data_IF_462862826538
#
_entry.id   IF_462862826538
#
_cell.length_a   1.000
_cell.length_b   1.000
_cell.length_c   1.000
_cell.angle_alpha   90.00
_cell.angle_beta   90.00
_cell.angle_gamma   90.00
#
_symmetry.space_group_name_H-M   'P 1'
#
loop_
_entity.id
_entity.type
_entity.pdbx_description
1 polymer ?
#
# COMPACT_ATOMS: atom_id res chain seq x y z
N UNK A 1 -27.16 7.21 -3.85
CA UNK A 1 -26.54 5.86 -3.32
C UNK A 1 -24.76 5.77 -4.36
N UNK A 2 -24.68 6.01 -5.64
CA UNK A 2 -23.66 6.12 -6.52
C UNK A 2 -23.15 7.50 -5.99
N UNK A 3 -23.63 8.55 -5.98
CA UNK A 3 -23.07 9.90 -5.62
C UNK A 3 -22.10 9.99 -4.69
N UNK A 4 -22.31 9.28 -3.53
CA UNK A 4 -21.48 9.10 -2.46
C UNK A 4 -20.50 8.38 -2.45
N UNK A 5 -20.15 7.33 -3.49
CA UNK A 5 -19.37 6.39 -3.45
C UNK A 5 -18.49 7.02 -4.59
N UNK A 6 -19.32 8.08 -5.17
CA UNK A 6 -18.41 8.86 -6.75
C UNK A 6 -17.08 10.38 -5.52
N UNK A 7 -17.77 10.49 -4.79
CA UNK A 7 -17.26 11.51 -3.92
C UNK A 7 -16.23 10.68 -3.33
N UNK A 8 -16.81 9.90 -1.97
CA UNK A 8 -15.51 8.91 -1.73
C UNK A 8 -14.78 8.09 -2.60
N UNK A 9 -14.19 8.05 -3.78
CA UNK A 9 -13.27 7.64 -4.61
C UNK A 9 -12.71 8.73 -5.11
N UNK A 10 -13.10 9.97 -5.76
CA UNK A 10 -12.42 11.27 -5.79
C UNK A 10 -11.88 11.61 -4.57
N UNK A 11 -12.54 11.82 -3.23
CA UNK A 11 -11.55 12.12 -2.15
C UNK A 11 -10.57 10.75 -1.79
N UNK A 12 -10.53 9.49 -2.04
CA UNK A 12 -9.06 8.84 -1.95
C UNK A 12 -8.37 9.17 -3.04
N UNK A 13 -8.81 9.59 -4.51
CA UNK A 13 -7.83 9.75 -5.54
C UNK A 13 -6.96 11.14 -4.83
N UNK A 14 -7.66 11.93 -4.47
CA UNK A 14 -7.25 13.84 -4.03
C UNK A 14 -6.22 13.20 -2.97
N UNK A 15 -6.63 12.11 -1.94
CA UNK A 15 -5.68 12.22 -0.67
C UNK A 15 -4.07 11.15 -1.13
N UNK A 16 -4.47 10.39 -2.19
CA UNK A 16 -3.39 9.79 -2.66
C UNK A 16 -2.24 10.67 -3.33
N UNK A 17 -2.86 11.55 -4.25
CA UNK A 17 -1.90 12.37 -5.29
C UNK A 17 -2.10 13.60 -4.30
N UNK A 18 -2.15 13.99 -3.08
CA UNK A 18 -1.85 15.09 -2.29
C UNK A 18 -0.78 15.31 -2.85
N UNK A 19 -0.01 16.35 -2.63
CA UNK A 19 1.59 16.89 -2.38
C UNK A 19 1.69 18.07 -1.27
N UNK A 20 2.90 18.50 -0.77
CA UNK A 20 2.71 19.64 0.00
C UNK A 20 2.02 21.26 -0.68
N UNK A 21 2.41 21.09 -1.79
CA UNK A 21 2.27 22.17 -2.90
C UNK A 21 0.90 22.67 -2.62
N UNK A 22 0.10 21.58 -3.04
CA UNK A 22 -1.31 21.39 -3.00
C UNK A 22 -1.97 21.17 -1.73
N UNK A 23 -1.94 20.85 -0.67
CA UNK A 23 -1.82 21.40 0.85
C UNK A 23 -1.52 22.60 1.13
N UNK A 24 -0.90 23.48 0.77
CA UNK A 24 -0.64 24.55 1.01
C UNK A 24 -1.45 25.36 0.08
N UNK A 25 -1.88 25.40 -1.26
CA UNK A 25 -2.63 26.13 -1.65
C UNK A 25 -4.27 25.90 -1.38
N UNK A 26 -4.60 24.84 -0.76
CA UNK A 26 -5.93 24.32 -0.45
C UNK A 26 -5.76 25.43 1.19
N UNK A 27 -4.60 25.08 2.20
CA UNK A 27 -4.71 26.10 3.05
C UNK A 27 -4.85 27.51 2.69
N UNK A 28 -4.27 28.51 1.74
CA UNK A 28 -4.32 29.59 1.17
C UNK A 28 -5.71 29.98 0.35
N UNK A 29 -6.36 29.31 0.15
CA UNK A 29 -8.02 29.11 -0.03
C UNK A 29 -8.41 29.50 1.43
N UNK A 30 -8.47 28.64 2.13
CA UNK A 30 -9.29 28.62 2.82
C UNK A 30 -9.19 29.89 4.60
N UNK A 31 -7.70 30.28 4.45
CA UNK A 31 -7.54 32.01 4.45
C UNK A 31 -8.33 32.65 3.93
N UNK A 32 -8.09 32.90 2.28
CA UNK A 32 -8.91 33.82 1.95
C UNK A 32 -9.78 33.69 1.84
N UNK A 33 -10.91 32.83 2.51
CA UNK A 33 -12.23 32.38 2.44
C UNK A 33 -13.01 33.03 3.92
N UNK A 34 -11.58 32.90 5.04
CA UNK A 34 -11.63 33.99 6.39
C UNK A 34 -11.76 32.44 6.90
N UNK A 35 -11.46 31.57 6.73
CA UNK A 35 -12.00 29.63 7.49
C UNK A 35 -10.91 29.46 8.42
N UNK A 36 -9.66 30.20 7.98
CA UNK A 36 -8.63 29.52 8.93
C UNK A 36 -7.66 30.71 8.84
N UNK A 37 -6.20 30.91 10.60
CA UNK A 37 -5.55 31.75 10.62
C UNK A 37 -4.02 31.61 10.18
N UNK A 38 -3.68 32.95 9.29
CA UNK A 38 -2.16 32.49 8.62
C UNK A 38 -1.34 31.14 9.46
N UNK A 39 -1.21 31.23 10.83
CA UNK A 39 -0.25 30.54 11.71
C UNK A 39 -0.60 29.42 11.89
N UNK A 40 -1.50 28.84 11.37
CA UNK A 40 -2.34 27.44 11.63
C UNK A 40 -1.58 26.42 10.30
N UNK A 41 -0.71 26.99 9.04
CA UNK A 41 -0.34 26.78 8.25
C UNK A 41 0.19 25.52 8.38
N UNK A 42 1.32 25.62 8.80
CA UNK A 42 2.47 24.49 8.34
C UNK A 42 1.93 23.64 9.47
N UNK A 43 1.21 23.50 10.51
CA UNK A 43 0.27 22.33 11.31
C UNK A 43 -0.85 21.68 10.42
N UNK A 44 -1.07 22.32 9.55
CA UNK A 44 -2.64 22.13 8.91
C UNK A 44 -1.93 21.18 7.71
N UNK A 45 -0.66 21.85 6.63
CA UNK A 45 -0.47 20.95 5.77
C UNK A 45 0.53 19.78 6.25
N UNK A 46 0.82 20.05 7.79
CA UNK A 46 1.61 18.37 8.04
C UNK A 46 0.65 17.32 8.31
N UNK A 47 -0.48 17.60 8.69
CA UNK A 47 -1.80 17.06 9.25
C UNK A 47 -1.84 16.23 8.03
N UNK A 48 -2.64 16.97 6.69
CA UNK A 48 -2.64 16.54 5.09
C UNK A 48 -1.75 15.70 4.75
N UNK A 49 -0.72 16.09 5.47
CA UNK A 49 0.57 14.89 4.06
C UNK A 49 0.56 13.86 5.47
N UNK A 50 0.57 13.80 6.86
CA UNK A 50 0.54 11.99 7.21
C UNK A 50 -0.68 12.00 6.85
N UNK A 51 -1.61 12.09 6.67
CA UNK A 51 -3.02 11.10 6.49
C UNK A 51 -3.04 11.15 4.95
N UNK A 52 -2.10 11.93 4.10
CA UNK A 52 -2.06 11.04 2.22
C UNK A 52 -1.06 9.60 2.38
N UNK A 53 -0.06 9.92 3.72
CA UNK A 53 1.11 8.74 3.69
C UNK A 53 0.52 7.87 4.13
N UNK A 54 -0.42 8.11 5.46
CA UNK A 54 -1.03 6.51 5.67
C UNK A 54 -2.25 6.37 4.72
N UNK A 55 -2.81 6.84 4.29
CA UNK A 55 -3.78 6.32 3.15
C UNK A 55 -2.80 5.66 2.01
N UNK A 56 -1.90 6.17 1.75
CA UNK A 56 -1.01 5.51 0.65
C UNK A 56 -0.36 3.69 1.15
N UNK A 57 0.21 4.10 2.41
CA UNK A 57 0.62 3.02 3.17
C UNK A 57 -0.24 1.78 3.54
N UNK A 58 -1.62 2.09 3.49
CA UNK A 58 -3.15 1.16 4.15
C UNK A 58 -3.50 0.57 2.51
N UNK A 59 -3.64 1.16 1.83
CA UNK A 59 -3.44 1.38 -0.02
C UNK A 59 -2.40 -0.11 -0.55
N UNK A 60 -1.15 0.22 -0.44
CA UNK A 60 0.06 -0.47 -0.45
C UNK A 60 -0.12 -2.31 0.30
N UNK A 61 -0.93 -2.04 1.16
CA UNK A 61 -0.94 -3.59 2.21
C UNK A 61 -1.91 -4.22 1.38
N UNK A 62 -3.26 -3.24 1.37
CA UNK A 62 -4.75 -4.04 0.47
C UNK A 62 -4.27 -4.69 -1.03
N UNK A 63 -3.15 -4.26 -1.47
CA UNK A 63 -3.20 -4.55 -2.95
C UNK A 63 -2.05 -5.46 -2.92
N UNK A 64 -1.01 -5.44 -1.35
CA UNK A 64 0.14 -6.83 -1.21
C UNK A 64 -0.51 -7.96 -0.74
N UNK A 65 -1.57 -7.86 -0.18
CA UNK A 65 -2.14 -8.67 0.51
C UNK A 65 -3.36 -10.00 -0.84
N UNK A 66 -3.27 -8.66 -1.48
CA UNK A 66 -4.45 -9.22 -2.37
C UNK A 66 -3.92 -9.97 -3.66
N UNK A 67 -2.94 -9.55 -4.01
CA UNK A 67 -1.46 -10.28 -5.18
C UNK A 67 -1.34 -11.52 -4.35
N UNK A 68 -0.47 -11.47 -3.24
CA UNK A 68 -0.05 -12.54 -2.36
C UNK A 68 -1.25 -13.82 -2.09
N UNK A 69 -2.22 -13.57 -1.95
CA UNK A 69 -3.98 -14.11 -2.06
C UNK A 69 -4.00 -14.69 -3.26
N UNK A 70 -3.75 -14.26 -4.59
CA UNK A 70 -4.36 -14.27 -5.70
C UNK A 70 -3.15 -15.04 -6.19
N UNK A 71 -1.80 -15.33 -5.76
CA UNK A 71 -0.59 -15.89 -6.05
C UNK A 71 -0.67 -17.43 -5.22
N UNK A 72 -1.29 -17.43 -4.04
CA UNK A 72 -1.46 -19.02 -3.34
C UNK A 72 -2.58 -19.02 -3.81
N UNK A 73 -3.89 -18.59 -4.42
CA UNK A 73 -4.88 -19.55 -5.02
C UNK A 73 -4.53 -20.09 -6.64
N UNK A 74 -3.22 -19.69 -7.16
CA UNK A 74 -2.72 -20.83 -8.08
C UNK A 74 -1.78 -21.64 -7.60
N UNK A 75 -2.50 -22.62 -7.93
CA UNK A 75 -1.60 -24.00 -7.63
C UNK A 75 0.26 -24.11 -8.00
N UNK A 76 0.79 -22.91 -8.12
CA UNK A 76 2.17 -22.43 -8.28
C UNK A 76 3.30 -23.09 -7.37
N UNK A 77 4.18 -23.66 -7.82
CA UNK A 77 5.21 -23.95 -6.39
C UNK A 77 6.15 -22.76 -6.28
N UNK A 78 5.70 -22.75 -4.98
CA UNK A 78 6.60 -21.65 -4.65
C UNK A 78 8.05 -21.49 -4.64
N UNK A 79 9.47 -21.01 -4.32
CA UNK A 79 10.59 -21.08 -4.45
C UNK A 79 11.06 -22.15 -3.47
N UNK A 80 10.32 -22.01 -2.34
CA UNK A 80 10.03 -22.53 -0.83
C UNK A 80 9.56 -23.77 -0.99
N UNK A 81 8.86 -24.25 -1.64
CA UNK A 81 8.72 -25.85 -2.36
C UNK A 81 9.65 -26.14 -3.66
N UNK A 82 10.16 -25.53 -4.19
CA UNK A 82 11.19 -26.08 -4.82
C UNK A 82 12.71 -26.53 -3.64
N UNK A 83 12.82 -25.34 -3.16
CA UNK A 83 14.02 -25.63 -2.76
C UNK A 83 13.45 -26.68 -1.23
N UNK A 84 12.63 -27.12 -0.87
CA UNK A 84 12.02 -28.23 -0.03
C UNK A 84 12.44 -29.40 -0.53
N UNK A 85 11.90 -29.63 -2.31
CA UNK A 85 12.03 -31.12 -3.34
C UNK A 85 13.09 -30.99 -3.20
N UNK A 86 14.50 -29.96 -3.89
CA UNK A 86 15.86 -30.29 -3.84
C UNK A 86 16.07 -30.69 -2.43
N UNK A 87 16.37 -30.01 -1.49
CA UNK A 87 17.34 -31.19 -0.39
C UNK A 87 16.54 -32.81 0.06
N UNK A 88 15.09 -32.56 -0.19
CA UNK A 88 14.72 -34.11 -0.22
C UNK A 88 15.50 -35.26 -1.50
N UNK A 89 15.70 -34.26 -2.78
CA UNK A 89 16.21 -35.19 -3.94
C UNK A 89 17.67 -35.60 -3.55
N UNK A 90 18.20 -34.50 -3.08
CA UNK A 90 19.61 -35.18 -2.58
C UNK A 90 20.15 -36.12 -1.33
N UNK A 91 19.22 -36.22 -0.30
CA UNK A 91 18.96 -36.92 0.31
C UNK A 91 18.80 -38.40 0.36
N UNK A 92 17.43 -38.59 -1.09
CA UNK A 92 17.50 -39.69 -1.13
C UNK A 92 19.04 -39.99 -1.68
N UNK A 93 19.14 -39.38 -3.37
CA UNK A 93 20.10 -39.94 -4.27
C UNK A 93 21.45 -40.00 -2.87
N UNK A 94 21.71 -39.49 -1.96
CA UNK A 94 22.84 -39.27 -1.03
C UNK A 94 22.57 -41.15 -0.42
N UNK A 95 21.32 -41.39 0.03
CA UNK A 95 20.74 -42.62 0.69
C UNK A 95 20.90 -43.59 -0.41
N UNK A 96 20.71 -43.57 -1.81
CA UNK A 96 20.54 -44.47 -2.24
C UNK A 96 21.73 -45.21 -3.59
N UNK A 97 23.56 -43.97 -2.76
CA UNK A 97 24.15 -44.15 -3.48
C UNK A 97 25.61 -44.85 -2.63
N UNK A 98 24.21 -44.77 -1.23
CA UNK A 98 25.16 -45.93 -0.29
C UNK A 98 24.66 -47.37 0.27
N UNK A 99 23.54 -47.80 -0.57
CA UNK A 99 23.19 -49.03 -0.60
C UNK A 99 24.32 -49.98 -1.40
N UNK A 100 25.00 -51.03 -1.12
CA UNK A 100 25.41 -52.06 -2.13
C UNK A 100 24.62 -52.72 -3.03
#
# INVERSE_FOLDING_TARGET
MFETLDKLMLAGLGALTMTRERAEKLFDEYVSKGQAEREARSGFVKEVMDSADKTRAELQRLVADQVRQTVNNLHLATKDDLLRIELKLDQLLAKSTMEP
#
